data_IF_295633963327
#
_entry.id   IF_295633963327
#
_cell.length_a   1.000
_cell.length_b   1.000
_cell.length_c   1.000
_cell.angle_alpha   90.00
_cell.angle_beta   90.00
_cell.angle_gamma   90.00
#
_symmetry.space_group_name_H-M   'P 1'
#
loop_
_entity.id
_entity.type
_entity.pdbx_description
1 polymer ?
#
# COMPACT_ATOMS: atom_id res chain seq x y z
N UNK A 1 8.59 -14.59 9.20
CA UNK A 1 8.57 -12.70 8.51
C UNK A 1 9.79 -12.68 7.50
N UNK A 2 9.34 -12.50 6.11
CA UNK A 2 10.27 -12.41 5.21
C UNK A 2 11.69 -11.21 5.60
N UNK A 3 12.90 -11.24 5.10
CA UNK A 3 13.63 -11.06 5.86
C UNK A 3 13.85 -9.74 5.15
N UNK A 4 13.70 -9.58 3.67
CA UNK A 4 13.67 -8.33 3.16
C UNK A 4 12.27 -7.14 3.24
N UNK A 5 11.65 -7.60 4.06
CA UNK A 5 10.26 -6.91 4.38
C UNK A 5 10.67 -6.06 6.41
N UNK A 6 11.55 -7.19 6.77
CA UNK A 6 12.14 -7.36 8.02
C UNK A 6 13.04 -5.70 8.09
N UNK A 7 14.18 -5.86 7.26
CA UNK A 7 14.94 -5.17 6.74
C UNK A 7 14.55 -3.43 6.53
N UNK A 8 13.14 -3.14 5.72
CA UNK A 8 12.51 -2.22 5.02
C UNK A 8 11.72 -1.70 6.04
N UNK A 9 11.34 -2.28 7.12
CA UNK A 9 10.79 -2.05 8.29
C UNK A 9 11.72 -1.43 9.40
N UNK A 10 12.91 -2.23 9.52
CA UNK A 10 14.11 -1.52 10.40
C UNK A 10 14.91 -0.48 10.22
N UNK A 11 14.61 -0.33 8.31
CA UNK A 11 14.95 1.26 7.71
C UNK A 11 13.70 2.38 8.18
N UNK A 12 12.55 2.05 8.19
CA UNK A 12 11.28 2.96 8.56
C UNK A 12 11.40 3.05 9.91
N UNK A 13 11.95 2.45 11.30
CA UNK A 13 11.80 2.99 12.30
C UNK A 13 13.02 3.99 12.38
N UNK A 14 14.13 3.25 11.90
CA UNK A 14 15.13 4.39 11.62
C UNK A 14 14.91 6.30 11.24
N UNK A 15 13.96 6.06 10.53
CA UNK A 15 14.09 7.37 9.71
C UNK A 15 12.27 7.67 9.75
N UNK A 16 11.78 7.38 10.60
CA UNK A 16 10.24 8.02 11.47
C UNK A 16 10.62 9.29 11.80
N UNK A 17 11.69 10.13 12.48
CA UNK A 17 11.75 11.60 12.46
C UNK A 17 11.24 12.07 11.52
N UNK A 18 12.06 11.88 10.16
CA UNK A 18 11.32 12.50 9.20
C UNK A 18 10.03 11.75 8.82
N UNK A 19 9.82 10.79 8.18
CA UNK A 19 9.08 9.99 7.33
C UNK A 19 8.31 9.41 8.30
N UNK A 20 7.33 9.65 9.20
CA UNK A 20 6.12 8.90 10.55
C UNK A 20 5.54 7.68 10.27
N UNK A 21 5.24 7.68 8.88
CA UNK A 21 3.73 7.15 8.09
C UNK A 21 4.33 6.17 7.17
N UNK A 22 3.67 4.58 7.11
CA UNK A 22 3.74 3.78 6.27
C UNK A 22 2.43 3.46 5.12
N UNK A 23 2.29 3.71 4.06
CA UNK A 23 1.47 3.14 3.36
C UNK A 23 1.33 1.62 3.10
N UNK A 24 0.43 0.84 2.30
CA UNK A 24 0.62 -0.42 1.77
C UNK A 24 0.85 0.11 -0.09
N UNK A 25 1.60 -0.32 -0.83
CA UNK A 25 1.80 -0.71 -1.34
C UNK A 25 1.38 -2.10 -2.58
N UNK A 26 0.19 -2.36 -3.33
CA UNK A 26 -0.45 -3.37 -3.98
C UNK A 26 0.74 -3.65 -5.12
N UNK A 27 1.61 -4.97 -4.86
CA UNK A 27 2.22 -5.14 -6.03
C UNK A 27 1.43 -5.65 -7.36
N UNK A 28 1.54 -5.60 -9.05
CA UNK A 28 1.10 -6.48 -9.94
C UNK A 28 1.05 -7.63 -9.67
N UNK A 29 -0.34 -8.21 -9.55
CA UNK A 29 -0.87 -9.57 -9.64
C UNK A 29 -1.92 -9.97 -10.39
N UNK A 30 -2.12 -11.17 -10.99
CA UNK A 30 -3.46 -10.82 -11.75
C UNK A 30 -4.63 -10.85 -10.76
N UNK A 31 -4.64 -11.68 -9.79
CA UNK A 31 -5.37 -11.70 -8.70
C UNK A 31 -4.78 -11.14 -7.34
N UNK A 32 -5.93 -10.29 -6.84
CA UNK A 32 -5.86 -8.93 -5.54
C UNK A 32 -4.90 -9.70 -4.34
N UNK A 33 -3.98 -9.26 -4.01
CA UNK A 33 -3.85 -9.88 -2.52
C UNK A 33 -4.40 -10.21 -1.65
N UNK A 34 -4.76 -11.73 -0.70
CA UNK A 34 -6.35 -11.35 -0.08
C UNK A 34 -5.72 -10.73 0.92
N UNK A 35 -4.64 -10.63 1.73
CA UNK A 35 -4.23 -9.86 3.39
C UNK A 35 -4.81 -8.41 2.73
N UNK A 36 -3.62 -7.86 2.10
CA UNK A 36 -3.71 -7.00 1.80
C UNK A 36 -4.29 -5.71 1.51
N UNK A 37 -5.04 -6.27 -0.12
CA UNK A 37 -5.78 -5.70 -0.72
C UNK A 37 -7.11 -5.20 0.53
N UNK A 38 -7.61 -5.88 0.97
CA UNK A 38 -8.75 -5.69 1.81
C UNK A 38 -8.12 -3.76 3.00
N UNK A 39 -6.62 -3.56 3.35
CA UNK A 39 -6.26 -2.39 3.38
C UNK A 39 -5.90 -1.64 2.43
N UNK A 40 -6.43 -1.25 1.01
CA UNK A 40 -6.15 -0.82 0.57
C UNK A 40 -6.37 1.04 0.86
N UNK A 41 -4.87 1.93 -0.04
CA UNK A 41 -5.14 3.16 0.99
C UNK A 41 -4.99 3.09 2.51
N UNK A 42 -4.63 1.96 2.93
CA UNK A 42 -4.16 2.07 4.44
C UNK A 42 -2.91 2.89 4.42
N UNK A 43 -3.40 3.93 5.34
CA UNK A 43 -1.92 4.57 6.13
C UNK A 43 -1.86 4.95 7.82
N UNK A 44 -0.70 3.97 8.14
CA UNK A 44 -0.92 4.45 9.37
C UNK A 44 0.85 5.06 10.08
N UNK A 45 1.07 5.45 11.22
CA UNK A 45 2.05 5.30 11.56
C UNK A 45 3.47 4.50 11.87
N UNK A 46 4.32 4.16 11.62
CA UNK A 46 5.28 3.71 11.43
C UNK A 46 5.62 2.46 12.60
N UNK A 47 5.26 2.64 13.89
CA UNK A 47 5.37 1.74 15.43
C UNK A 47 3.87 1.28 15.27
N UNK A 48 2.90 1.53 14.39
CA UNK A 48 1.91 0.91 14.76
C UNK A 48 1.76 -0.37 14.30
N UNK A 49 0.95 -1.64 15.53
CA UNK A 49 1.28 -3.45 15.88
C UNK A 49 0.73 -3.62 14.27
N UNK A 50 -0.59 -3.07 13.25
CA UNK A 50 -0.12 -3.70 12.01
C UNK A 50 0.84 -4.49 11.27
N UNK A 51 2.22 -3.51 10.92
CA UNK A 51 3.02 -4.28 10.45
C UNK A 51 3.73 -4.92 10.81
N UNK A 52 3.79 -5.23 12.40
CA UNK A 52 4.13 -6.48 12.53
C UNK A 52 3.02 -7.67 12.43
N UNK A 53 2.04 -7.48 12.49
CA UNK A 53 0.67 -8.39 12.45
C UNK A 53 0.32 -8.80 11.21
N UNK A 54 0.27 -8.16 10.26
CA UNK A 54 0.52 -8.45 8.73
C UNK A 54 1.66 -7.85 8.08
N UNK A 55 2.51 -8.53 8.06
CA UNK A 55 4.12 -8.70 7.51
C UNK A 55 3.63 -8.53 5.68
N UNK A 56 4.05 -7.94 5.03
CA UNK A 56 4.50 -7.98 3.85
C UNK A 56 5.37 -9.33 2.97
N UNK A 57 4.80 -10.50 1.92
CA UNK A 57 5.79 -11.19 1.14
C UNK A 57 5.69 -12.42 1.76
N UNK A 58 4.94 -12.84 2.89
CA UNK A 58 4.55 -14.25 3.70
C UNK A 58 4.49 -15.21 3.06
N UNK A 59 3.71 -14.96 1.74
CA UNK A 59 3.75 -15.96 0.68
C UNK A 59 4.25 -15.95 -0.42
N UNK A 60 4.70 -16.39 -1.48
CA UNK A 60 5.55 -16.60 -2.97
C UNK A 60 4.22 -15.76 -3.75
N UNK A 61 3.15 -15.23 -3.68
CA UNK A 61 1.76 -15.01 -4.57
C UNK A 61 1.81 -13.52 -3.80
N UNK A 62 2.47 -13.06 -2.76
CA UNK A 62 2.21 -11.46 -2.05
C UNK A 62 3.55 -10.86 -2.47
N UNK A 63 2.92 -9.95 -3.52
CA UNK A 63 3.83 -9.01 -4.31
C UNK A 63 4.08 -7.44 -3.54
N UNK A 64 3.31 -7.58 -2.57
CA UNK A 64 2.98 -6.45 -1.85
C UNK A 64 4.56 -5.84 -1.02
N UNK A 65 4.27 -4.84 -0.89
CA UNK A 65 5.49 -3.74 -0.20
C UNK A 65 4.51 -2.77 1.04
N UNK A 66 5.59 -1.81 1.72
CA UNK A 66 5.18 -0.63 2.23
C UNK A 66 6.23 0.34 1.78
N UNK A 67 5.86 1.55 2.00
CA UNK A 67 6.30 3.02 1.23
C UNK A 67 6.14 4.13 2.82
N UNK A 68 6.92 4.71 2.83
CA UNK A 68 7.47 6.09 4.04
C UNK A 68 6.48 6.78 3.22
N UNK A 69 5.91 7.76 4.33
CA UNK A 69 5.14 9.00 3.78
C UNK A 69 5.50 10.18 4.65
N UNK A 70 5.96 11.15 4.28
CA UNK A 70 6.05 12.81 5.28
C UNK A 70 5.09 12.93 5.47
N UNK A 71 4.79 14.02 6.71
CA UNK A 71 3.89 14.31 7.63
C UNK A 71 2.65 15.08 6.63
N UNK A 72 3.85 16.21 5.28
CA UNK A 72 3.00 16.89 4.24
C UNK A 72 2.89 15.85 3.56
N UNK A 73 3.26 15.00 3.27
CA UNK A 73 2.33 13.91 1.82
C UNK A 73 0.91 13.27 2.66
N UNK A 74 1.17 13.35 3.83
CA UNK A 74 0.25 12.55 4.52
C UNK A 74 -1.11 13.39 4.88
N UNK A 75 -1.04 14.94 5.27
CA UNK A 75 -1.17 15.57 5.06
C UNK A 75 -2.50 16.31 3.90
N UNK A 76 -1.74 15.78 2.66
CA UNK A 76 -2.13 15.94 1.60
C UNK A 76 -2.84 14.82 0.85
N UNK A 77 -2.77 13.44 1.17
CA UNK A 77 -3.39 12.68 1.43
C UNK A 77 -4.32 12.34 1.89
N UNK A 78 -4.88 12.83 2.57
CA UNK A 78 -6.28 13.09 3.49
C UNK A 78 -7.19 14.24 2.69
N UNK A 79 -6.54 14.68 1.61
CA UNK A 79 -7.36 15.72 1.14
C UNK A 79 -7.53 15.05 -0.36
N UNK A 80 -6.73 14.62 -0.85
CA UNK A 80 -6.61 14.17 -2.41
C UNK A 80 -7.26 13.09 -2.50
N UNK A 81 -6.89 12.07 -1.63
CA UNK A 81 -7.35 10.45 -1.71
C UNK A 81 -5.74 10.27 -1.79
N UNK A 82 -5.91 8.47 -2.79
CA UNK A 82 -4.89 7.79 -3.12
C UNK A 82 -5.48 7.15 -4.14
N UNK A 83 -4.99 6.96 -5.29
CA UNK A 83 -5.20 6.53 -6.46
C UNK A 83 -5.50 4.97 -5.78
N UNK A 84 -6.76 4.40 -6.45
CA UNK A 84 -7.28 3.30 -6.15
C UNK A 84 -5.75 2.10 -6.58
N UNK A 85 -5.19 1.43 -5.78
CA UNK A 85 -4.62 0.39 -6.82
C UNK A 85 -5.40 -0.83 -7.31
N UNK A 86 -6.55 -1.14 -7.26
CA UNK A 86 -7.31 -2.01 -7.84
C UNK A 86 -8.66 -1.29 -8.43
N UNK A 87 -8.47 -0.05 -9.55
CA UNK A 87 -9.28 0.25 -10.24
C UNK A 87 -8.86 -0.77 -11.25
N UNK A 88 -10.25 -0.67 -12.18
CA UNK A 88 -10.33 -1.59 -13.13
C UNK A 88 -9.37 -1.33 -14.46
N UNK A 89 -8.45 -2.32 -14.98
CA UNK A 89 -7.90 -1.90 -16.14
C UNK A 89 -8.47 -1.31 -16.95
N UNK A 90 -7.65 -0.01 -17.91
CA UNK A 90 -8.07 0.45 -19.01
C UNK A 90 -8.24 -0.42 -20.37
N UNK A 91 -8.98 -0.96 -21.00
CA UNK A 91 -9.20 -1.53 -22.23
C UNK A 91 -9.25 -0.77 -23.53
N UNK A 92 -8.16 -1.76 -24.57
CA UNK A 92 -8.40 -0.80 -25.96
C UNK A 92 -9.81 -0.79 -26.57
N UNK A 93 -9.99 -0.70 -28.16
CA UNK A 93 -11.12 -1.08 -28.62
C UNK A 93 -11.32 -2.64 -29.20
N UNK A 94 -10.27 -3.63 -28.94
CA UNK A 94 -10.07 -4.68 -28.97
C UNK A 94 -10.59 -5.42 -27.85
N UNK A 95 -10.76 -5.02 -26.88
CA UNK A 95 -10.70 -5.54 -25.44
C UNK A 95 -9.32 -6.16 -24.59
N UNK A 96 -7.77 -5.70 -25.24
CA UNK A 96 -7.42 -6.00 -24.75
C UNK A 96 -6.48 -4.76 -23.65
N UNK A 97 -5.18 -5.37 -22.67
CA UNK A 97 -4.97 -4.44 -21.64
C UNK A 97 -4.29 -3.34 -22.02
N UNK A 98 -4.34 -2.30 -22.20
CA UNK A 98 -3.36 -1.32 -22.31
C UNK A 98 -2.10 -1.04 -21.30
N UNK A 99 -2.32 -1.47 -20.48
CA UNK A 99 -1.43 -1.31 -19.30
C UNK A 99 -1.68 -0.23 -18.05
N UNK A 100 -2.25 0.30 -18.58
CA UNK A 100 -3.20 1.77 -17.29
C UNK A 100 -3.91 1.11 -16.94
N UNK A 101 -4.76 1.74 -15.71
CA UNK A 101 -5.89 1.65 -15.33
C UNK A 101 -7.06 3.06 -15.17
N UNK A 102 -8.04 3.05 -14.76
CA UNK A 102 -8.49 4.55 -14.35
C UNK A 102 -7.95 4.74 -12.91
N UNK A 103 -8.12 6.21 -12.79
CA UNK A 103 -7.94 6.89 -12.08
C UNK A 103 -8.84 7.40 -11.04
N UNK A 104 -9.24 6.29 -10.32
CA UNK A 104 -10.32 6.68 -9.69
C UNK A 104 -9.25 6.74 -8.57
N UNK A 105 -10.00 7.82 -7.45
CA UNK A 105 -9.65 8.39 -6.29
C UNK A 105 -10.13 7.83 -5.54
N UNK A 106 -9.90 7.38 -3.99
CA UNK A 106 -10.30 6.85 -2.47
C UNK A 106 -9.88 7.52 -1.54
N UNK A 107 -10.39 7.74 -0.57
CA UNK A 107 -10.00 8.51 0.55
C UNK A 107 -9.50 7.07 1.00
N UNK A 108 -7.87 7.74 2.33
CA UNK A 108 -6.86 7.00 2.88
C UNK A 108 -7.92 6.95 3.74
N UNK A 109 -7.53 5.35 4.22
CA UNK A 109 -7.86 4.17 5.48
C UNK A 109 -6.84 4.35 6.71
N UNK A 110 -7.30 4.84 7.51
CA UNK A 110 -6.41 4.91 9.28
C UNK A 110 -6.48 3.90 10.07
N UNK A 111 -7.84 3.13 10.03
CA UNK A 111 -7.75 2.08 10.68
C UNK A 111 -7.95 1.00 9.90
N UNK A 112 -7.55 -0.13 10.75
CA UNK A 112 -6.86 -1.38 9.34
C UNK A 112 -8.31 -2.70 9.48
N UNK A 113 -8.82 -2.94 8.75
CA UNK A 113 -10.37 -3.32 8.49
C UNK A 113 -9.71 -4.81 9.35
N UNK A 114 -10.61 -5.11 10.11
CA UNK A 114 -11.13 -6.52 10.94
C UNK A 114 -10.49 -7.78 10.19
#
# INVERSE_FOLDING_TARGET
MNEHYVSKLKQAQKTKRALPYLTIMLGPTLEPCPVHSKNKGLVLPVDHPYWIDYPMRETDDCKCSIRQISKYEYAKLKVDGVLDPLAPPILDEEGNRTGYREKIFIPIVEEPAK
#
